data_IF_119709683010
#
_entry.id   IF_119709683010
#
_cell.length_a   1.000
_cell.length_b   1.000
_cell.length_c   1.000
_cell.angle_alpha   90.00
_cell.angle_beta   90.00
_cell.angle_gamma   90.00
#
_symmetry.space_group_name_H-M   'P 1'
#
loop_
_entity.id
_entity.type
_entity.pdbx_description
1 polymer ?
#
# COMPACT_ATOMS: atom_id res chain seq x y z
N UNK A 1 -4.63 9.50 -11.81
CA UNK A 1 -5.18 9.12 -12.91
C UNK A 1 -4.43 9.75 -14.39
N UNK A 2 -4.34 8.95 -15.24
CA UNK A 2 -3.53 9.48 -16.59
C UNK A 2 -5.08 8.77 -17.76
N UNK A 3 -5.14 10.02 -18.94
CA UNK A 3 -5.69 9.36 -19.88
C UNK A 3 -4.93 9.18 -20.98
N UNK A 4 -4.88 8.73 -21.79
CA UNK A 4 -3.73 8.59 -22.49
C UNK A 4 -2.09 8.87 -22.30
N UNK A 5 -1.93 8.73 -21.58
CA UNK A 5 -0.81 8.98 -21.15
C UNK A 5 -0.37 9.99 -20.31
N UNK A 6 -1.07 10.70 -20.34
CA UNK A 6 -1.21 12.03 -19.89
C UNK A 6 -2.30 12.02 -18.36
N UNK A 7 -1.26 12.68 -17.46
CA UNK A 7 -1.86 13.05 -15.98
C UNK A 7 -3.09 13.71 -16.20
N UNK A 8 -4.25 13.54 -15.00
CA UNK A 8 -5.47 14.44 -15.63
C UNK A 8 -4.77 16.04 -14.96
N UNK A 9 -4.42 16.33 -13.79
CA UNK A 9 -4.57 17.88 -13.56
C UNK A 9 -3.60 18.72 -14.69
N UNK A 10 -3.33 18.27 -16.17
CA UNK A 10 -2.59 18.85 -16.61
C UNK A 10 -3.92 19.63 -17.76
N UNK A 11 -4.64 18.52 -18.05
CA UNK A 11 -6.02 19.12 -18.46
C UNK A 11 -6.72 19.90 -17.37
N UNK A 12 -6.75 19.90 -16.41
CA UNK A 12 -7.06 20.55 -15.39
C UNK A 12 -6.88 22.22 -15.24
N UNK A 13 -5.86 22.29 -15.35
CA UNK A 13 -4.69 23.49 -15.47
C UNK A 13 -4.96 24.56 -16.80
N UNK A 14 -5.63 23.27 -17.98
CA UNK A 14 -5.64 24.54 -19.38
C UNK A 14 -7.22 24.78 -19.52
N UNK A 15 -8.20 24.54 -18.25
CA UNK A 15 -9.66 24.43 -18.45
C UNK A 15 -9.80 23.57 -18.93
N UNK A 16 -9.42 22.57 -19.77
CA UNK A 16 -9.84 20.86 -20.18
C UNK A 16 -10.94 20.52 -19.00
N UNK A 17 -11.93 20.44 -18.66
CA UNK A 17 -12.81 19.45 -18.23
C UNK A 17 -12.99 17.91 -18.83
N UNK A 18 -12.60 16.85 -18.22
CA UNK A 18 -12.78 15.45 -18.22
C UNK A 18 -13.25 14.86 -17.59
N UNK A 19 -14.31 14.05 -18.29
CA UNK A 19 -15.30 13.64 -18.02
C UNK A 19 -15.08 12.30 -16.95
N UNK A 20 -14.86 12.00 -15.64
CA UNK A 20 -14.10 10.80 -15.07
C UNK A 20 -15.24 9.92 -14.83
N UNK A 21 -14.60 8.59 -15.18
CA UNK A 21 -15.39 7.04 -14.90
C UNK A 21 -15.33 6.71 -13.10
N UNK A 22 -16.93 7.02 -13.29
CA UNK A 22 -16.71 6.96 -11.59
C UNK A 22 -16.09 5.24 -10.97
N UNK A 23 -15.74 5.47 -9.90
CA UNK A 23 -15.05 4.06 -9.41
C UNK A 23 -15.04 3.67 -7.98
N UNK A 24 -15.76 2.62 -7.95
CA UNK A 24 -16.18 2.22 -6.68
C UNK A 24 -15.17 2.24 -5.59
N UNK A 25 -15.71 2.17 -4.63
CA UNK A 25 -14.69 2.59 -3.22
C UNK A 25 -15.96 2.33 -1.73
N UNK A 26 -15.12 1.83 -1.17
CA UNK A 26 -15.29 1.09 0.42
C UNK A 26 -15.20 2.50 1.29
N UNK A 27 -15.83 2.67 2.05
CA UNK A 27 -15.61 3.48 3.18
C UNK A 27 -16.22 2.45 4.65
N UNK A 28 -15.49 1.96 4.82
CA UNK A 28 -15.03 1.28 6.31
C UNK A 28 -15.82 2.09 7.32
N UNK A 29 -15.19 3.03 8.03
CA UNK A 29 -15.94 3.81 9.07
C UNK A 29 -15.57 4.88 8.80
N UNK A 30 -16.42 6.01 9.15
CA UNK A 30 -16.79 7.30 9.06
C UNK A 30 -17.07 7.78 10.30
N UNK A 31 -16.06 8.44 10.67
CA UNK A 31 -16.33 9.70 12.47
C UNK A 31 -16.37 10.39 12.90
N UNK A 32 -17.36 11.16 12.76
CA UNK A 32 -17.17 13.26 13.47
C UNK A 32 -16.06 13.15 14.35
N UNK A 33 -15.49 13.39 14.14
CA UNK A 33 -14.46 13.98 15.39
C UNK A 33 -14.14 15.56 15.54
N UNK A 34 -14.84 16.07 15.38
CA UNK A 34 -15.24 17.54 15.43
C UNK A 34 -16.34 18.30 14.51
N UNK A 35 -16.39 19.24 15.10
CA UNK A 35 -17.65 20.36 14.26
C UNK A 35 -17.78 21.79 15.09
N UNK A 36 -17.23 22.68 14.14
CA UNK A 36 -17.27 23.94 14.81
C UNK A 36 -16.62 24.70 14.16
N UNK A 37 -17.14 26.72 14.38
CA UNK A 37 -16.47 27.06 13.62
C UNK A 37 -16.08 27.35 11.86
N UNK A 38 -17.67 26.94 11.52
CA UNK A 38 -17.36 26.10 9.72
C UNK A 38 -16.44 24.80 10.03
N UNK A 39 -15.93 24.48 10.29
CA UNK A 39 -14.85 23.68 10.47
C UNK A 39 -15.85 22.00 10.85
N UNK A 40 -15.34 20.98 9.91
CA UNK A 40 -15.39 19.57 10.10
C UNK A 40 -14.40 19.02 9.78
N UNK A 41 -14.14 17.57 11.14
CA UNK A 41 -12.89 17.23 11.28
C UNK A 41 -13.86 15.49 10.97
N UNK A 42 -12.92 14.96 10.32
CA UNK A 42 -13.11 13.53 10.20
C UNK A 42 -12.40 12.60 10.48
N UNK A 43 -12.29 11.92 10.78
CA UNK A 43 -11.44 9.97 10.63
C UNK A 43 -12.35 9.00 9.70
N UNK A 44 -11.89 8.64 8.73
CA UNK A 44 -11.75 8.00 7.77
C UNK A 44 -11.18 6.65 7.39
N UNK A 45 -11.87 5.68 7.89
CA UNK A 45 -11.21 4.68 7.15
C UNK A 45 -11.93 4.06 5.97
N UNK A 46 -10.79 3.83 5.07
CA UNK A 46 -11.36 3.59 3.04
C UNK A 46 -10.17 2.69 2.51
N UNK A 47 -10.94 2.35 1.41
CA UNK A 47 -9.96 1.56 0.62
C UNK A 47 -9.17 2.25 -0.62
N UNK A 48 -8.27 1.58 -1.26
CA UNK A 48 -7.04 2.37 -1.91
C UNK A 48 -7.99 3.03 -2.85
N UNK A 49 -7.46 4.23 -3.33
CA UNK A 49 -7.79 5.14 -4.23
C UNK A 49 -8.63 6.15 -4.47
N UNK A 50 -9.53 5.81 -3.03
CA UNK A 50 -10.29 7.07 -2.28
C UNK A 50 -9.57 8.51 -2.02
N UNK A 51 -10.40 9.13 -2.90
CA UNK A 51 -10.70 11.10 -2.71
C UNK A 51 -10.88 11.41 -1.64
N UNK A 52 -10.41 11.83 -0.89
CA UNK A 52 -10.49 12.79 0.91
C UNK A 52 -11.12 13.58 -0.05
N UNK A 53 -10.61 14.20 -0.56
CA UNK A 53 -11.53 16.07 -1.15
C UNK A 53 -12.65 15.79 -1.69
N UNK A 54 -12.92 14.95 -2.35
CA UNK A 54 -14.00 14.38 -3.45
C UNK A 54 -14.94 13.97 -2.31
N UNK A 55 -15.07 13.44 -1.40
CA UNK A 55 -16.01 12.74 0.07
C UNK A 55 -16.13 14.47 0.59
N UNK A 56 -15.10 15.58 0.55
CA UNK A 56 -15.43 16.68 1.33
C UNK A 56 -16.24 17.61 0.81
N UNK A 57 -16.16 17.23 -0.76
CA UNK A 57 -16.45 18.65 -2.08
C UNK A 57 -18.21 17.81 -1.92
N UNK A 58 -17.99 16.65 -2.20
CA UNK A 58 -19.37 15.64 -2.40
C UNK A 58 -20.45 16.13 -1.18
N UNK A 59 -19.82 16.14 0.40
CA UNK A 59 -20.39 16.38 1.72
C UNK A 59 -20.80 17.80 1.69
N UNK A 60 -19.94 18.69 1.11
CA UNK A 60 -20.28 19.90 1.28
C UNK A 60 -21.16 20.24 0.22
N UNK A 61 -21.47 19.79 -0.73
CA UNK A 61 -22.52 19.89 -1.94
C UNK A 61 -24.24 19.54 -0.76
N UNK A 62 -24.28 18.49 -0.41
CA UNK A 62 -25.24 17.85 0.27
C UNK A 62 -25.67 18.54 1.39
N UNK A 63 -24.30 19.43 1.93
CA UNK A 63 -25.03 20.15 3.03
C UNK A 63 -25.53 21.92 2.76
N UNK A 64 -24.96 21.59 1.32
CA UNK A 64 -25.40 22.96 0.51
C UNK A 64 -24.71 24.15 0.97
N UNK A 65 -23.45 24.55 1.28
CA UNK A 65 -23.06 25.31 1.65
C UNK A 65 -21.58 25.04 0.90
N UNK A 66 -21.31 23.70 0.32
CA UNK A 66 -19.54 23.34 -0.14
C UNK A 66 -18.40 23.51 1.13
N UNK A 67 -17.84 22.54 0.70
CA UNK A 67 -16.53 22.25 1.25
C UNK A 67 -15.60 22.11 0.60
N UNK A 68 -14.52 22.00 1.19
CA UNK A 68 -12.59 21.97 0.59
C UNK A 68 -12.11 21.42 2.22
N UNK A 69 -11.19 20.65 1.43
CA UNK A 69 -9.56 20.01 2.80
C UNK A 69 -9.08 21.42 3.22
N UNK A 70 -8.95 22.07 4.24
CA UNK A 70 -8.16 22.94 4.50
C UNK A 70 -7.09 21.69 5.64
N UNK A 71 -6.89 20.54 6.04
CA UNK A 71 -5.98 19.71 6.28
C UNK A 71 -6.44 18.64 6.09
N UNK A 72 -5.03 17.31 5.57
CA UNK A 72 -5.15 16.24 5.46
C UNK A 72 -4.12 15.51 6.13
N UNK A 73 -4.39 14.33 7.08
CA UNK A 73 -3.59 13.68 7.69
C UNK A 73 -3.57 12.15 7.17
N UNK A 74 -2.51 11.51 7.16
CA UNK A 74 -2.73 9.88 7.25
C UNK A 74 -2.41 9.23 8.13
N UNK A 75 -3.00 8.71 8.80
CA UNK A 75 -2.58 7.92 10.33
C UNK A 75 -2.78 6.18 9.93
N UNK A 76 -2.73 6.04 8.63
CA UNK A 76 -2.09 4.76 8.14
C UNK A 76 -2.23 3.75 7.11
N UNK A 77 -1.42 3.22 6.58
CA UNK A 77 -1.52 2.49 5.38
C UNK A 77 -1.42 1.43 5.46
N UNK A 78 -2.35 0.36 5.19
CA UNK A 78 -2.30 -1.70 5.17
C UNK A 78 -1.72 -1.59 6.68
N UNK A 79 -0.94 -1.81 6.95
CA UNK A 79 -0.38 -2.30 8.43
C UNK A 79 0.57 -1.33 8.88
N UNK A 80 1.28 -0.92 8.06
CA UNK A 80 2.08 0.61 8.63
C UNK A 80 0.83 1.55 9.25
N UNK A 81 1.58 2.28 10.06
CA UNK A 81 0.87 3.17 10.93
C UNK A 81 1.69 4.22 11.35
N UNK A 82 1.08 5.33 11.50
CA UNK A 82 2.11 6.86 11.91
C UNK A 82 3.39 6.91 12.85
N UNK A 83 3.48 5.99 14.01
CA UNK A 83 4.40 5.36 14.68
C UNK A 83 5.80 4.82 14.01
N UNK A 84 4.96 4.18 12.53
CA UNK A 84 6.01 3.62 11.94
C UNK A 84 6.75 4.65 10.87
N UNK A 85 6.29 5.75 11.03
CA UNK A 85 7.10 7.01 10.63
C UNK A 85 7.88 7.73 10.67
N UNK A 86 8.94 7.82 10.29
CA UNK A 86 10.21 9.17 10.71
C UNK A 86 9.76 10.03 9.96
N UNK A 87 10.46 11.43 10.31
CA UNK A 87 10.05 12.66 9.44
C UNK A 87 11.30 13.00 8.37
N UNK A 88 11.66 13.36 7.18
CA UNK A 88 12.33 13.60 6.33
C UNK A 88 13.60 14.51 7.37
N UNK A 89 13.28 15.51 8.43
CA UNK A 89 14.24 16.35 8.75
C UNK A 89 14.94 14.81 9.90
N UNK A 90 14.12 14.45 10.82
CA UNK A 90 14.96 13.59 11.42
C UNK A 90 15.51 12.64 11.02
N UNK A 91 15.43 11.80 9.54
CA UNK A 91 15.85 10.92 9.18
C UNK A 91 17.56 12.07 8.77
N UNK A 92 17.59 13.14 8.20
CA UNK A 92 18.16 13.97 7.16
C UNK A 92 19.26 13.95 8.69
N UNK A 93 18.82 14.08 9.82
CA UNK A 93 20.03 15.01 10.86
C UNK A 93 20.57 13.73 11.38
N UNK A 94 20.09 12.10 11.47
CA UNK A 94 20.49 11.10 11.79
C UNK A 94 21.72 10.68 11.17
N UNK A 95 21.76 11.04 9.56
CA UNK A 95 22.20 10.07 8.60
C UNK A 95 23.56 11.91 8.56
N UNK A 96 23.10 12.65 8.56
CA UNK A 96 24.69 13.78 8.85
C UNK A 96 25.03 13.36 10.22
N UNK A 97 24.73 12.99 11.36
CA UNK A 97 25.52 12.60 12.62
C UNK A 97 25.86 11.53 12.96
N UNK A 98 25.32 10.41 11.93
CA UNK A 98 25.90 8.86 12.21
C UNK A 98 26.12 8.06 10.85
N UNK A 99 25.65 8.33 9.90
CA UNK A 99 26.03 7.67 8.54
C UNK A 99 24.83 7.19 8.18
N UNK A 100 24.91 6.31 7.06
CA UNK A 100 24.41 5.55 6.35
C UNK A 100 23.48 4.56 7.34
N UNK A 101 24.59 3.60 8.31
CA UNK A 101 24.31 2.93 8.79
C UNK A 101 23.46 2.92 9.26
N UNK A 102 23.01 3.96 10.31
CA UNK A 102 21.92 4.43 11.08
C UNK A 102 20.76 4.74 10.70
N UNK A 103 20.81 5.21 9.24
CA UNK A 103 19.47 5.48 8.92
C UNK A 103 18.90 3.74 8.25
N UNK A 104 19.62 2.96 8.23
CA UNK A 104 19.11 1.62 7.00
C UNK A 104 18.75 0.77 8.24
N UNK A 105 18.90 1.44 9.78
CA UNK A 105 17.93 0.25 10.75
C UNK A 105 16.29 0.80 10.81
N UNK A 106 16.29 2.20 10.15
CA UNK A 106 14.91 2.63 9.86
C UNK A 106 14.02 1.34 8.76
N UNK A 107 14.78 0.83 8.01
CA UNK A 107 14.36 0.30 6.85
C UNK A 107 13.80 -0.97 7.81
N UNK A 108 12.51 -1.71 7.27
CA UNK A 108 11.65 -2.46 7.85
C UNK A 108 11.99 -3.65 6.73
N UNK A 109 11.42 -5.00 7.15
CA UNK A 109 11.62 -5.70 6.40
C UNK A 109 10.81 -5.81 4.72
N UNK A 110 11.04 -6.71 3.70
CA UNK A 110 10.50 -6.17 2.49
C UNK A 110 9.44 -6.63 2.20
N UNK A 111 9.14 -7.72 2.73
CA UNK A 111 7.95 -8.36 3.03
C UNK A 111 6.82 -7.98 4.25
N UNK A 112 7.08 -6.71 4.77
CA UNK A 112 6.65 -6.87 5.96
C UNK A 112 5.00 -6.07 5.51
N UNK A 113 5.04 -5.20 4.16
CA UNK A 113 4.11 -4.93 3.66
C UNK A 113 2.74 -5.99 2.76
N UNK A 114 3.30 -7.20 3.01
CA UNK A 114 2.60 -8.47 2.42
C UNK A 114 2.35 -9.72 3.74
N UNK A 115 2.48 -9.37 4.97
CA UNK A 115 2.41 -10.27 6.02
C UNK A 115 0.71 -10.86 5.88
N UNK A 116 0.04 -10.44 5.62
CA UNK A 116 -1.38 -10.97 5.22
C UNK A 116 -1.37 -11.89 4.22
N UNK A 117 -0.59 -12.24 3.38
CA UNK A 117 -0.11 -13.53 2.43
C UNK A 117 0.32 -14.76 3.44
N UNK A 118 -0.26 -15.84 3.21
CA UNK A 118 0.44 -17.17 3.30
C UNK A 118 1.57 -17.55 3.44
N UNK A 119 2.36 -17.81 4.51
CA UNK A 119 3.65 -17.95 4.49
C UNK A 119 4.39 -19.62 4.06
N UNK A 120 5.42 -19.63 3.10
CA UNK A 120 5.74 -20.93 2.79
C UNK A 120 7.17 -20.95 2.99
N UNK A 121 7.93 -21.84 3.64
CA UNK A 121 9.24 -22.39 3.91
C UNK A 121 9.81 -23.25 3.33
N UNK A 122 10.77 -23.17 2.11
CA UNK A 122 11.16 -23.88 1.41
C UNK A 122 12.57 -24.51 1.49
N UNK A 123 13.14 -25.44 1.93
CA UNK A 123 14.68 -26.52 2.09
C UNK A 123 15.37 -25.50 0.61
N UNK A 124 16.51 -25.37 0.86
CA UNK A 124 17.79 -24.60 0.26
C UNK A 124 17.58 -25.22 -1.45
N UNK A 125 17.74 -26.76 -1.18
CA UNK A 125 17.66 -27.79 -2.52
C UNK A 125 16.08 -27.50 -3.37
N UNK A 126 14.96 -27.10 -2.59
CA UNK A 126 13.50 -27.00 -2.94
C UNK A 126 13.88 -25.00 -3.55
N UNK A 127 14.16 -24.17 -2.65
CA UNK A 127 14.14 -22.72 -3.41
C UNK A 127 15.14 -23.10 -4.32
N UNK A 128 16.11 -23.34 -4.55
CA UNK A 128 17.09 -23.38 -5.58
C UNK A 128 16.32 -23.94 -6.98
N UNK A 129 15.21 -24.20 -7.24
CA UNK A 129 14.17 -24.80 -7.99
C UNK A 129 13.30 -23.60 -8.20
N UNK A 130 12.73 -22.81 -7.29
CA UNK A 130 11.75 -22.06 -7.41
C UNK A 130 12.56 -20.59 -8.01
N UNK A 131 13.74 -20.57 -7.53
CA UNK A 131 14.78 -19.59 -7.75
C UNK A 131 14.98 -19.25 -9.64
N UNK A 132 15.24 -20.81 -10.41
CA UNK A 132 15.02 -20.94 -11.41
C UNK A 132 13.65 -20.90 -12.44
N UNK A 133 12.84 -20.45 -11.80
CA UNK A 133 11.43 -20.27 -12.36
C UNK A 133 10.38 -21.76 -12.37
N UNK A 134 11.04 -22.44 -11.37
CA UNK A 134 10.21 -24.05 -11.80
C UNK A 134 8.89 -24.05 -10.71
N UNK A 135 8.23 -24.67 -10.61
CA UNK A 135 7.05 -24.74 -9.49
C UNK A 135 7.74 -26.25 -8.84
N UNK A 136 7.47 -26.08 -7.85
CA UNK A 136 7.94 -26.88 -6.66
C UNK A 136 6.44 -27.73 -5.75
N UNK A 137 6.38 -28.93 -5.38
CA UNK A 137 5.54 -29.64 -4.89
C UNK A 137 5.59 -29.31 -2.94
N UNK A 138 5.11 -28.58 -2.35
CA UNK A 138 5.54 -28.46 -0.96
C UNK A 138 3.88 -28.91 -0.20
N UNK A 139 4.59 -28.95 0.79
CA UNK A 139 3.15 -29.91 1.97
C UNK A 139 2.70 -28.62 2.64
N UNK A 140 1.76 -29.11 3.16
CA UNK A 140 1.11 -27.73 4.26
C UNK A 140 0.72 -26.26 3.21
N UNK A 141 0.71 -26.10 2.49
CA UNK A 141 0.11 -24.69 1.60
C UNK A 141 -1.20 -24.69 1.13
N UNK A 142 -1.14 -22.96 1.12
CA UNK A 142 -3.16 -23.47 0.89
C UNK A 142 -3.26 -23.96 -0.43
N UNK A 143 -4.68 -23.99 -0.76
CA UNK A 143 -5.19 -24.11 -1.89
C UNK A 143 -5.19 -23.64 -3.19
N UNK A 144 -4.74 -22.33 -3.40
CA UNK A 144 -5.02 -21.20 -3.77
C UNK A 144 -4.27 -20.11 -3.75
N UNK A 145 -4.35 -19.12 -4.41
CA UNK A 145 -3.65 -17.54 -4.04
C UNK A 145 -2.14 -17.49 -4.02
N UNK A 146 -2.00 -16.40 -3.32
CA UNK A 146 -0.72 -15.80 -3.72
C UNK A 146 0.09 -16.10 -1.93
N UNK A 147 1.08 -16.51 -2.04
CA UNK A 147 2.24 -16.71 -0.55
C UNK A 147 3.35 -15.91 -0.84
N UNK A 148 3.75 -16.04 0.72
CA UNK A 148 5.33 -15.75 0.42
C UNK A 148 5.96 -16.68 0.86
N UNK A 149 7.52 -16.71 0.22
CA UNK A 149 7.72 -17.41 0.14
C UNK A 149 9.69 -17.49 0.88
N UNK A 150 10.25 -18.32 1.57
CA UNK A 150 11.04 -18.29 2.43
C UNK A 150 11.91 -19.83 1.95
N UNK A 151 13.55 -19.10 1.81
CA UNK A 151 14.58 -20.03 1.57
C UNK A 151 15.29 -20.02 3.43
N UNK A 152 14.72 -21.02 3.84
CA UNK A 152 14.78 -21.22 5.33
C UNK A 152 14.23 -19.72 6.63
N UNK A 153 15.12 -18.57 6.97
CA UNK A 153 14.01 -17.92 7.23
C UNK A 153 14.63 -16.41 6.54
N UNK A 154 15.03 -16.98 5.42
CA UNK A 154 15.68 -15.54 4.22
C UNK A 154 14.16 -15.58 3.32
N UNK A 155 13.73 -14.19 3.14
CA UNK A 155 12.37 -13.85 2.12
C UNK A 155 13.46 -14.26 0.64
N UNK A 156 12.47 -15.06 -0.35
CA UNK A 156 12.88 -15.05 -1.66
C UNK A 156 12.14 -14.32 -2.52
N UNK A 157 10.86 -14.11 -2.38
CA UNK A 157 9.95 -13.83 -3.11
C UNK A 157 8.37 -13.47 -2.47
N UNK A 158 7.61 -13.71 -3.93
CA UNK A 158 6.03 -13.96 -3.86
C UNK A 158 5.80 -14.91 -4.85
N UNK A 159 5.35 -16.31 -4.44
CA UNK A 159 4.90 -17.26 -5.07
C UNK A 159 3.43 -17.17 -5.29
N UNK A 160 2.84 -18.32 -6.08
CA UNK A 160 1.16 -18.47 -6.36
C UNK A 160 1.03 -20.32 -6.20
N UNK A 161 0.01 -20.50 -6.07
CA UNK A 161 -0.35 -21.72 -6.06
C UNK A 161 -0.80 -21.81 -7.35
N UNK A 162 -0.49 -22.91 -8.30
CA UNK A 162 -1.22 -23.15 -9.61
C UNK A 162 -1.86 -24.32 -9.79
N UNK A 163 -2.37 -24.59 -10.50
CA UNK A 163 -3.75 -25.24 -11.29
C UNK A 163 -3.20 -27.04 -10.50
N UNK A 164 -1.97 -27.23 -10.72
CA UNK A 164 -1.73 -28.63 -9.79
C UNK A 164 -1.38 -28.28 -8.82
N UNK A 165 -1.70 -27.68 -7.63
CA UNK A 165 -1.56 -27.01 -6.41
C UNK A 165 0.28 -27.06 -5.97
N UNK A 166 1.01 -26.90 -7.24
CA UNK A 166 2.03 -26.22 -6.56
C UNK A 166 2.23 -25.22 -6.35
N UNK A 167 3.65 -24.95 -5.36
CA UNK A 167 3.92 -23.26 -5.40
C UNK A 167 5.10 -23.15 -6.47
N UNK A 168 4.37 -21.97 -7.42
CA UNK A 168 5.08 -21.24 -8.51
C UNK A 168 5.59 -20.19 -8.53
N UNK A 169 6.96 -19.58 -8.91
CA UNK A 169 7.22 -18.36 -8.82
C UNK A 169 6.60 -17.14 -9.24
N UNK A 170 6.14 -16.04 -8.50
CA UNK A 170 5.58 -15.32 -9.13
C UNK A 170 6.23 -13.62 -9.25
N UNK A 171 6.97 -13.24 -8.21
CA UNK A 171 7.89 -12.30 -8.19
C UNK A 171 9.07 -12.81 -7.22
N UNK A 172 10.43 -12.73 -7.70
CA UNK A 172 11.14 -13.32 -6.92
C UNK A 172 12.20 -11.98 -6.38
N UNK A 173 13.11 -11.69 -5.59
CA UNK A 173 13.75 -11.03 -5.44
C UNK A 173 15.29 -11.26 -6.05
N UNK A 174 15.75 -10.61 -6.64
CA UNK A 174 17.20 -10.37 -7.45
C UNK A 174 18.16 -10.28 -6.27
N UNK A 175 18.69 -11.74 -6.00
CA UNK A 175 20.23 -11.67 -5.56
C UNK A 175 21.32 -10.95 -5.84
#
# INVERSE_FOLDING_TARGET
>A
LKIKGVPLYKFARKGIAIERKTRLISVYKIELVNFGNGELELDIACSKGTYIRTIADDLGQDLGCGAHIIKLHRTRAGVFEEADCISSKELALEKASMGLDKIDQHLIPMDQAILDLPEVKLPSSTASYVKNGQSVLVRHVPEEGLVRMYEEEQFIGIGCIDDEGKVAPRRLIVN
#
